data_IF_333558675906
#
_entry.id   IF_333558675906
#
_cell.length_a   1.000
_cell.length_b   1.000
_cell.length_c   1.000
_cell.angle_alpha   90.00
_cell.angle_beta   90.00
_cell.angle_gamma   90.00
#
_symmetry.space_group_name_H-M   'P 1'
#
loop_
_entity.id
_entity.type
_entity.pdbx_description
1 polymer ?
#
# COMPACT_ATOMS: atom_id res chain seq x y z
N UNK A 1 0.67 2.11 20.13
CA UNK A 1 2.12 2.36 19.89
C UNK A 1 3.22 1.18 18.88
N UNK A 2 2.45 0.11 18.66
CA UNK A 2 2.78 -0.84 17.71
C UNK A 2 2.85 -0.63 15.64
N UNK A 3 2.08 0.23 15.45
CA UNK A 3 2.04 0.22 14.01
C UNK A 3 3.53 1.03 13.45
N UNK A 4 4.04 2.10 14.07
CA UNK A 4 5.08 3.17 13.59
C UNK A 4 6.68 2.09 13.74
N UNK A 5 7.18 1.32 15.00
CA UNK A 5 7.84 0.51 15.10
C UNK A 5 8.10 -0.75 14.06
N UNK A 6 7.37 -0.99 12.99
CA UNK A 6 7.21 -2.01 12.16
C UNK A 6 7.67 -1.08 10.63
N UNK A 7 7.45 -0.18 10.88
CA UNK A 7 8.17 1.08 9.20
C UNK A 7 8.98 1.04 9.65
N UNK A 8 9.55 1.52 10.85
CA UNK A 8 11.28 1.97 11.30
C UNK A 8 12.02 0.66 10.80
N UNK A 9 11.63 -0.53 11.12
CA UNK A 9 12.49 -1.93 11.30
C UNK A 9 12.81 -2.25 9.89
N UNK A 10 11.88 -1.61 9.02
CA UNK A 10 11.56 -2.24 7.20
C UNK A 10 12.57 -1.26 6.60
N UNK A 11 13.28 -0.14 7.32
CA UNK A 11 14.47 0.86 6.40
C UNK A 11 13.20 1.37 5.20
N UNK A 12 12.22 1.58 5.36
CA UNK A 12 11.43 2.09 3.70
C UNK A 12 11.28 3.53 4.16
N UNK A 13 11.91 4.02 5.46
CA UNK A 13 11.20 5.89 4.79
C UNK A 13 12.44 6.17 6.15
N UNK A 14 12.94 7.55 6.11
CA UNK A 14 13.38 8.61 6.94
C UNK A 14 12.13 9.35 7.78
N UNK A 15 12.25 9.09 8.89
CA UNK A 15 11.18 9.60 9.81
C UNK A 15 11.51 11.16 10.09
N UNK A 16 12.91 11.51 9.75
CA UNK A 16 13.48 12.58 10.37
C UNK A 16 13.17 13.50 8.91
N UNK A 17 13.63 12.87 7.99
CA UNK A 17 13.34 14.21 6.39
C UNK A 17 11.35 14.32 6.65
N UNK A 18 10.90 13.35 7.03
CA UNK A 18 9.67 13.31 6.66
C UNK A 18 8.33 14.74 7.60
N UNK A 19 9.33 13.92 8.77
CA UNK A 19 8.61 14.92 9.60
C UNK A 19 8.68 16.61 8.62
N UNK A 20 10.06 17.39 8.25
CA UNK A 20 10.09 17.92 8.08
C UNK A 20 9.16 18.33 6.79
N UNK A 21 9.34 17.64 6.16
CA UNK A 21 8.21 17.62 4.68
C UNK A 21 7.08 17.74 4.51
N UNK A 22 6.03 17.12 5.51
CA UNK A 22 4.85 16.71 5.92
C UNK A 22 4.14 17.48 6.88
N UNK A 23 4.74 18.05 7.72
CA UNK A 23 4.30 19.28 8.90
C UNK A 23 3.62 20.46 8.40
N UNK A 24 2.67 20.93 7.93
CA UNK A 24 2.06 22.08 7.68
C UNK A 24 2.20 23.22 9.24
N UNK A 25 2.09 24.48 8.55
CA UNK A 25 2.73 25.83 9.82
C UNK A 25 0.95 25.56 10.17
N UNK A 26 0.84 25.54 11.55
CA UNK A 26 -0.39 25.67 11.95
C UNK A 26 -1.29 26.99 11.72
N UNK A 27 -0.82 28.21 11.18
CA UNK A 27 -1.52 29.12 10.82
C UNK A 27 -2.42 28.99 9.50
N UNK A 28 -2.03 27.79 9.42
CA UNK A 28 -2.76 27.33 7.47
C UNK A 28 -3.93 26.32 7.54
N UNK A 29 -4.40 26.17 9.48
CA UNK A 29 -5.59 25.49 9.60
C UNK A 29 -5.42 24.20 8.68
N UNK A 30 -6.55 23.69 7.75
CA UNK A 30 -6.78 22.45 7.18
C UNK A 30 -6.37 22.52 5.50
N UNK A 31 -5.58 23.39 5.13
CA UNK A 31 -4.89 23.52 4.06
C UNK A 31 -4.20 22.19 3.72
N UNK A 32 -4.53 21.26 3.35
CA UNK A 32 -3.45 20.00 3.25
C UNK A 32 -1.35 20.94 2.04
N UNK A 33 -0.87 19.99 2.88
CA UNK A 33 0.48 20.12 1.98
C UNK A 33 0.82 19.06 1.06
N UNK A 34 0.92 19.48 0.24
CA UNK A 34 1.07 18.08 -1.00
C UNK A 34 2.50 18.11 -1.35
N UNK A 35 2.61 17.14 -1.12
CA UNK A 35 4.27 16.26 -1.49
C UNK A 35 4.04 15.11 -2.68
N UNK A 36 5.20 15.51 -3.61
CA UNK A 36 5.25 14.65 -4.79
C UNK A 36 6.25 13.32 -4.23
N UNK A 37 5.86 12.11 -4.30
CA UNK A 37 6.53 10.79 -3.90
C UNK A 37 6.70 9.99 -5.23
N UNK A 38 8.38 9.86 -5.35
CA UNK A 38 8.78 9.13 -6.39
C UNK A 38 9.15 8.17 -5.97
N UNK A 39 9.48 6.96 -6.49
CA UNK A 39 10.04 5.74 -5.67
C UNK A 39 10.35 4.83 -7.06
N UNK A 40 11.70 4.72 -7.67
CA UNK A 40 12.32 4.00 -8.35
C UNK A 40 12.27 2.65 -7.91
N UNK A 41 12.06 1.80 -8.36
CA UNK A 41 12.18 0.16 -7.99
C UNK A 41 12.69 -0.14 -9.32
N UNK A 42 12.87 -1.93 -9.25
CA UNK A 42 14.04 -2.22 -10.39
C UNK A 42 13.41 -2.58 -11.62
N UNK A 43 12.03 -3.00 -11.77
CA UNK A 43 11.01 -3.22 -13.49
C UNK A 43 10.38 -1.80 -13.29
N UNK A 44 10.25 -0.73 -12.20
CA UNK A 44 8.75 0.30 -12.16
C UNK A 44 9.33 1.08 -11.69
N UNK A 45 8.73 2.39 -12.07
CA UNK A 45 8.87 4.06 -11.65
C UNK A 45 7.48 4.88 -10.80
N UNK A 46 7.20 4.23 -9.29
CA UNK A 46 5.58 5.41 -8.86
C UNK A 46 6.00 5.97 -8.79
N UNK A 47 5.09 6.99 -9.50
CA UNK A 47 4.76 8.52 -8.64
C UNK A 47 3.64 8.66 -8.48
N UNK A 48 3.41 9.75 -7.36
CA UNK A 48 2.36 9.78 -6.32
C UNK A 48 2.60 11.05 -5.84
N UNK A 49 0.98 11.71 -5.69
CA UNK A 49 0.85 12.98 -5.13
C UNK A 49 0.07 12.64 -3.29
N UNK A 50 0.36 13.20 -2.79
CA UNK A 50 -0.10 12.66 -1.13
C UNK A 50 -0.43 13.63 -0.68
N UNK A 51 -0.78 14.26 0.62
CA UNK A 51 -1.14 14.78 1.70
C UNK A 51 -1.25 13.76 2.64
N UNK A 52 -1.08 14.40 3.64
CA UNK A 52 -1.20 13.54 5.22
C UNK A 52 -2.25 13.98 6.14
N UNK A 53 -2.86 13.05 6.52
CA UNK A 53 -4.12 13.16 7.48
C UNK A 53 -4.06 12.47 8.72
N UNK A 54 -4.39 12.07 9.68
CA UNK A 54 -4.16 11.60 11.07
C UNK A 54 -4.26 10.33 11.14
N UNK A 55 -5.13 9.49 9.95
CA UNK A 55 -5.49 8.34 9.87
C UNK A 55 -4.23 7.66 8.80
N UNK A 56 -3.41 8.91 7.92
CA UNK A 56 -2.86 7.92 7.33
C UNK A 56 -2.33 9.24 6.10
N UNK A 57 -1.58 8.71 4.72
CA UNK A 57 -1.79 9.33 3.57
C UNK A 57 -2.57 9.45 2.93
N UNK A 58 -3.15 10.33 2.16
CA UNK A 58 -4.77 11.00 1.10
C UNK A 58 -3.82 10.46 -0.38
N UNK A 59 -3.87 9.17 -0.91
CA UNK A 59 -3.14 9.78 -2.23
C UNK A 59 -4.25 10.66 -3.05
N UNK A 60 -4.06 11.71 -3.71
CA UNK A 60 -4.83 12.10 -4.59
C UNK A 60 -4.46 11.94 -6.18
N UNK A 61 -3.51 11.45 -6.83
CA UNK A 61 -3.19 10.76 -8.35
C UNK A 61 -2.27 9.47 -7.85
N UNK A 62 -1.85 8.90 -8.95
CA UNK A 62 -1.00 7.93 -8.82
C UNK A 62 -0.02 7.85 -10.08
N UNK A 63 0.86 7.50 -10.93
CA UNK A 63 1.23 7.22 -11.83
C UNK A 63 2.23 5.96 -11.88
N UNK A 64 2.41 5.07 -13.19
CA UNK A 64 3.42 3.90 -13.17
C UNK A 64 3.88 3.71 -14.38
N UNK A 65 5.17 3.31 -14.46
CA UNK A 65 5.74 2.94 -15.23
C UNK A 65 5.24 2.15 -16.30
N UNK A 66 4.78 1.09 -15.93
CA UNK A 66 3.87 -0.37 -16.32
C UNK A 66 2.63 0.46 -17.25
N UNK A 67 2.27 1.89 -16.56
CA UNK A 67 1.09 2.47 -18.01
C UNK A 67 1.76 2.92 -19.53
N UNK A 68 2.96 3.02 -19.51
CA UNK A 68 3.76 3.80 -20.19
C UNK A 68 3.83 2.75 -21.74
N UNK A 69 3.28 1.23 -21.61
CA UNK A 69 3.32 0.89 -22.82
C UNK A 69 1.99 1.14 -23.56
N UNK A 70 1.11 1.79 -22.63
CA UNK A 70 -0.15 2.31 -23.27
C UNK A 70 -0.02 3.48 -24.26
N UNK A 71 1.18 4.23 -23.95
CA UNK A 71 1.43 5.24 -24.60
C UNK A 71 2.30 5.01 -25.66
N UNK A 72 2.67 4.32 -25.99
CA UNK A 72 3.91 4.05 -26.97
C UNK A 72 5.33 3.23 -26.64
N UNK A 73 5.33 4.07 -25.34
CA UNK A 73 6.71 2.99 -24.62
C UNK A 73 6.65 2.07 -23.94
N UNK A 74 6.97 0.77 -25.13
CA UNK A 74 6.78 -0.29 -24.83
C UNK A 74 7.95 -1.19 -23.82
N UNK A 75 9.12 -0.87 -23.96
CA UNK A 75 10.04 -1.43 -23.28
C UNK A 75 11.11 -0.23 -22.45
N UNK A 76 11.93 -0.70 -21.78
CA UNK A 76 12.87 0.47 -20.66
C UNK A 76 11.88 1.30 -19.86
N UNK A 77 11.35 0.46 -19.20
CA UNK A 77 10.17 1.26 -18.26
C UNK A 77 10.92 2.05 -16.80
N UNK A 78 12.41 2.00 -16.79
CA UNK A 78 12.86 2.24 -15.69
C UNK A 78 14.22 2.78 -16.16
N UNK A 79 14.22 3.59 -17.75
CA UNK A 79 14.97 4.55 -17.80
C UNK A 79 14.98 5.92 -17.52
N UNK A 80 15.85 6.92 -17.82
CA UNK A 80 15.35 8.67 -17.34
C UNK A 80 14.58 8.61 -18.36
N UNK A 81 14.10 8.86 -19.47
CA UNK A 81 13.37 9.26 -20.06
C UNK A 81 11.21 8.54 -19.79
N UNK A 82 11.61 7.14 -19.46
CA UNK A 82 10.28 6.89 -18.59
C UNK A 82 10.03 7.21 -17.10
N UNK A 83 10.76 7.90 -16.54
CA UNK A 83 11.03 8.52 -15.77
C UNK A 83 10.29 10.24 -15.46
N UNK A 84 10.94 10.59 -16.64
CA UNK A 84 10.19 12.16 -17.21
C UNK A 84 8.38 12.31 -17.46
N UNK A 85 8.34 10.64 -18.40
CA UNK A 85 6.75 10.59 -19.20
C UNK A 85 6.15 9.75 -17.96
N UNK A 86 6.90 9.20 -16.69
CA UNK A 86 5.52 9.01 -16.09
C UNK A 86 5.46 10.23 -14.60
N UNK A 87 6.39 11.29 -14.48
CA UNK A 87 6.02 12.46 -14.03
C UNK A 87 4.85 13.57 -14.97
N UNK A 88 5.56 12.95 -16.01
CA UNK A 88 4.71 14.10 -17.29
C UNK A 88 2.95 13.53 -17.10
N UNK A 89 2.75 12.10 -16.96
CA UNK A 89 1.48 11.31 -16.86
C UNK A 89 1.23 11.86 -15.41
N UNK A 90 1.90 11.85 -14.76
CA UNK A 90 1.58 11.80 -13.18
C UNK A 90 0.27 13.51 -13.20
N UNK A 91 1.07 14.56 -13.83
CA UNK A 91 0.78 15.81 -13.85
C UNK A 91 -0.65 15.99 -14.79
N UNK A 92 -0.51 15.75 -15.69
CA UNK A 92 -1.96 15.53 -16.99
C UNK A 92 -3.04 14.47 -16.08
N UNK A 93 -2.79 14.07 -15.44
CA UNK A 93 -4.46 13.33 -15.06
C UNK A 93 -4.67 13.89 -13.69
N UNK A 94 -3.32 14.59 -13.11
CA UNK A 94 -4.12 15.61 -11.95
C UNK A 94 -5.04 16.76 -12.79
N UNK A 95 -4.65 17.26 -13.86
CA UNK A 95 -5.26 18.37 -14.72
C UNK A 95 -6.44 17.95 -15.32
N UNK A 96 -6.42 16.55 -15.23
CA UNK A 96 -7.98 15.94 -16.16
C UNK A 96 -8.63 15.58 -15.03
N UNK A 97 -8.44 15.12 -14.08
CA UNK A 97 -9.32 15.11 -12.89
C UNK A 97 -9.56 16.19 -12.30
N UNK A 98 -9.70 17.62 -12.26
CA UNK A 98 -9.87 19.24 -12.21
C UNK A 98 -11.11 19.08 -13.36
N UNK A 99 -10.55 18.85 -14.50
CA UNK A 99 -11.44 19.46 -15.28
C UNK A 99 -12.61 18.44 -15.89
N UNK A 100 -12.15 17.27 -15.48
CA UNK A 100 -13.56 16.40 -15.36
C UNK A 100 -14.95 17.02 -13.96
N UNK A 101 -13.69 17.20 -12.92
CA UNK A 101 -14.91 17.44 -11.84
C UNK A 101 -15.27 18.99 -12.23
N UNK A 102 -14.81 19.60 -12.41
CA UNK A 102 -15.67 20.73 -12.81
C UNK A 102 -16.97 20.97 -13.81
N UNK A 103 -16.55 20.09 -14.74
CA UNK A 103 -17.41 19.38 -15.99
C UNK A 103 -19.11 18.74 -14.85
N UNK A 104 -18.64 17.77 -14.38
CA UNK A 104 -19.29 16.88 -14.01
C UNK A 104 -20.21 17.33 -12.70
N UNK A 105 -19.71 18.71 -12.05
CA UNK A 105 -20.32 19.65 -11.10
C UNK A 105 -21.42 20.26 -11.42
N UNK A 106 -21.11 20.93 -12.79
CA UNK A 106 -21.98 21.91 -13.66
C UNK A 106 -23.18 20.79 -13.81
N UNK A 107 -23.07 19.57 -14.66
CA UNK A 107 -24.02 19.24 -15.16
C UNK A 107 -24.70 18.54 -14.22
N UNK A 108 -24.44 17.74 -13.15
CA UNK A 108 -25.22 17.46 -12.01
C UNK A 108 -24.91 17.34 -10.59
N UNK A 109 -25.04 18.65 -9.84
CA UNK A 109 -24.67 18.73 -8.39
C UNK A 109 -25.16 18.09 -7.11
N UNK A 110 -26.44 16.86 -7.68
CA UNK A 110 -26.73 16.23 -6.56
C UNK A 110 -25.61 14.91 -6.22
N UNK A 111 -25.48 14.78 -4.91
CA UNK A 111 -24.53 13.67 -5.16
C UNK A 111 -25.43 11.89 -4.75
N UNK A 112 -24.81 11.07 -5.10
CA UNK A 112 -25.43 9.67 -5.48
C UNK A 112 -24.36 8.74 -4.81
N UNK A 113 -24.79 8.14 -3.84
CA UNK A 113 -23.99 7.48 -2.79
C UNK A 113 -23.44 6.20 -3.69
N UNK A 114 -22.33 5.68 -4.05
CA UNK A 114 -21.46 4.97 -4.64
C UNK A 114 -21.94 3.71 -3.95
N UNK A 115 -22.30 2.09 -4.96
CA UNK A 115 -22.87 1.34 -4.70
C UNK A 115 -21.88 0.07 -3.75
N UNK A 116 -22.16 -0.27 -3.05
CA UNK A 116 -21.39 -1.00 -1.87
C UNK A 116 -21.01 -2.57 -3.37
N UNK A 117 -19.64 -2.71 -3.11
CA UNK A 117 -19.57 -4.26 -4.01
C UNK A 117 -19.15 -5.55 -3.12
N UNK A 118 -20.15 -6.18 -3.43
CA UNK A 118 -20.30 -7.42 -2.31
C UNK A 118 -19.37 -8.07 -2.99
N UNK A 119 -17.78 -8.72 -1.97
CA UNK A 119 -16.87 -9.73 -2.54
C UNK A 119 -16.77 -10.74 -1.93
N UNK A 120 -17.20 -12.09 -2.16
CA UNK A 120 -16.81 -13.22 -1.44
C UNK A 120 -15.42 -13.29 -1.07
N UNK A 121 -15.29 -13.41 -0.20
CA UNK A 121 -13.77 -13.75 0.57
C UNK A 121 -12.98 -15.16 0.40
N UNK A 122 -12.36 -15.48 -0.11
CA UNK A 122 -11.40 -16.29 -0.23
C UNK A 122 -10.43 -16.41 0.19
N UNK A 123 -9.93 -17.14 1.30
CA UNK A 123 -8.73 -17.20 2.16
C UNK A 123 -7.84 -18.41 1.74
N UNK A 124 -6.32 -17.45 1.25
CA UNK A 124 -5.62 -18.60 1.16
C UNK A 124 -4.51 -18.80 1.56
N UNK A 125 -4.83 -17.88 3.17
CA UNK A 125 -3.07 -18.32 3.97
C UNK A 125 -3.91 -18.73 4.98
N UNK A 126 -3.16 -19.65 5.67
CA UNK A 126 -3.71 -20.92 6.98
C UNK A 126 -4.16 -20.04 7.70
N UNK A 127 -5.01 -20.38 8.76
CA UNK A 127 -5.33 -19.55 9.99
C UNK A 127 -4.36 -20.29 11.03
N UNK A 128 -4.68 -18.98 12.21
CA UNK A 128 -3.17 -19.35 12.97
C UNK A 128 -4.17 -20.16 13.70
N UNK A 129 -3.58 -21.09 14.41
CA UNK A 129 -3.94 -22.29 15.54
C UNK A 129 -4.62 -21.94 16.32
N UNK A 130 -5.72 -22.43 17.08
CA UNK A 130 -5.98 -22.08 17.94
C UNK A 130 -5.12 -22.76 19.44
N UNK A 131 -5.62 -22.39 20.41
CA UNK A 131 -4.60 -22.30 21.92
C UNK A 131 -5.15 -23.64 21.95
N UNK A 132 -6.15 -24.60 22.05
CA UNK A 132 -6.15 -26.30 21.95
C UNK A 132 -5.63 -26.51 21.16
N UNK A 133 -5.74 -26.38 20.02
CA UNK A 133 -4.90 -27.58 19.13
C UNK A 133 -3.34 -27.30 19.28
N UNK A 134 -2.87 -26.25 19.64
CA UNK A 134 -1.75 -26.07 19.75
C UNK A 134 -1.23 -27.12 21.39
N UNK A 135 -1.96 -27.11 22.52
CA UNK A 135 -1.82 -27.87 23.31
C UNK A 135 -2.24 -29.48 23.17
N UNK A 136 -2.81 -29.57 22.59
CA UNK A 136 -3.25 -31.26 21.93
C UNK A 136 -1.84 -31.91 21.17
N UNK A 137 -1.84 -30.49 20.21
CA UNK A 137 -0.23 -31.35 19.52
C UNK A 137 0.97 -31.41 20.30
N UNK A 138 0.93 -30.49 21.42
CA UNK A 138 2.02 -31.12 22.31
C UNK A 138 1.85 -32.14 22.69
N UNK A 139 0.93 -32.67 23.40
CA UNK A 139 0.21 -34.08 23.98
C UNK A 139 0.53 -34.65 23.49
N UNK A 140 0.00 -35.24 21.85
CA UNK A 140 0.31 -35.98 21.18
C UNK A 140 1.54 -36.24 20.86
N UNK A 141 2.88 -35.14 20.62
CA UNK A 141 3.92 -35.54 20.18
C UNK A 141 4.50 -35.89 21.62
N UNK A 142 4.37 -35.85 22.51
CA UNK A 142 5.01 -36.83 24.10
C UNK A 142 4.78 -37.67 24.28
N UNK A 143 3.28 -38.09 23.56
CA UNK A 143 2.56 -39.73 23.83
C UNK A 143 3.16 -40.38 22.51
N UNK A 144 3.66 -39.87 21.36
CA UNK A 144 4.19 -40.41 20.03
C UNK A 144 6.09 -40.24 20.86
N UNK A 145 6.50 -40.34 21.54
CA UNK A 145 7.61 -39.99 21.58
C UNK A 145 7.91 -41.13 22.74
N UNK A 146 7.09 -41.39 23.65
CA UNK A 146 7.26 -42.46 24.57
C UNK A 146 6.97 -43.68 24.74
N UNK A 147 5.53 -43.43 23.12
CA UNK A 147 5.49 -45.10 22.33
C UNK A 147 6.81 -45.44 21.47
N UNK A 148 7.12 -44.51 21.26
CA UNK A 148 8.47 -45.17 19.96
C UNK A 148 9.23 -45.87 21.11
N UNK A 149 9.97 -45.43 22.64
CA UNK A 149 10.91 -45.50 23.31
C UNK A 149 10.93 -47.21 23.40
N UNK A 150 9.22 -46.99 24.50
CA UNK A 150 8.51 -48.12 24.40
C UNK A 150 8.84 -49.58 23.40
N UNK A 151 8.75 -49.23 22.22
CA UNK A 151 8.76 -50.37 21.27
C UNK A 151 10.36 -50.99 20.58
N UNK A 152 11.12 -49.41 20.76
CA UNK A 152 12.45 -49.77 20.81
C UNK A 152 13.34 -50.21 21.88
N UNK A 153 12.58 -50.57 23.13
CA UNK A 153 13.03 -51.20 24.01
C UNK A 153 12.89 -52.74 24.50
N UNK A 154 11.67 -52.92 23.26
CA UNK A 154 10.84 -54.04 23.40
C UNK A 154 11.48 -54.98 21.95
N UNK A 155 12.21 -54.35 21.09
CA UNK A 155 13.11 -54.83 20.01
C UNK A 155 14.73 -55.35 20.21
#
# INVERSE_FOLDING_TARGET
MGFVKVVKNKGKTDHYARKRLVIQDKNKYNTPKYRMMVRVSNRDIICQIAYARIEGDMIVCAAYAHELPKYGVKVGLTNYAAAYCTGLLLAHMMEEMYKKAHAAIRENPVYEKKPKKEVKKKRWNRPKTSLAQKKDRVAQKKASFLRAQEQAAES
#
